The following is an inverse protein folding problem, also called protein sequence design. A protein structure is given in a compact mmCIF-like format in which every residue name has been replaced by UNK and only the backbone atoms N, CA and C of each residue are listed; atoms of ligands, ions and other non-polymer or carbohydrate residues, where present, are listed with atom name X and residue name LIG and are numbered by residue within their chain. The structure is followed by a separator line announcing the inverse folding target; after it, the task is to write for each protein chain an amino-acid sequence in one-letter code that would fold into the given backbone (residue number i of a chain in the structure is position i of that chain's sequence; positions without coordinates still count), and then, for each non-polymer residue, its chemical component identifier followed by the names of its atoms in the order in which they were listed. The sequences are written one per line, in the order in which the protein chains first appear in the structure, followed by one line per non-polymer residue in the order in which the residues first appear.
data_IF_430809626484
#
_entry.id   IF_430809626484
#
_cell.length_a   1.000
_cell.length_b   1.000
_cell.length_c   1.000
_cell.angle_alpha   90.00
_cell.angle_beta   90.00
_cell.angle_gamma   90.00
#
_symmetry.space_group_name_H-M   'P 1'
#
loop_
_entity.id
_entity.type
_entity.pdbx_description
1 polymer ?
#
# COMPACT_ATOMS: atom_id res chain seq x y z
N UNK A 1 2.03 -1.56 0.85
CA UNK A 1 3.57 -1.43 0.32
C UNK A 1 3.44 -2.63 -0.40
N UNK A 2 3.30 -2.52 -1.74
CA UNK A 2 3.59 -4.33 -2.97
C UNK A 2 1.54 -3.98 -3.22
N UNK A 3 1.44 -5.00 -4.34
CA UNK A 3 0.36 -4.99 -5.03
C UNK A 3 0.32 -7.02 -5.20
N UNK A 4 -0.99 -7.50 -5.17
CA UNK A 4 -1.49 -8.56 -5.20
C UNK A 4 -2.76 -8.64 -5.23
N UNK A 5 -3.57 -9.96 -6.02
CA UNK A 5 -4.90 -9.88 -5.52
C UNK A 5 -6.25 -9.95 -4.60
N UNK A 6 -4.98 -10.04 -3.21
CA UNK A 6 -5.84 -9.47 -2.26
C UNK A 6 -6.07 -8.01 -1.97
N UNK A 7 -5.45 -7.52 -2.45
CA UNK A 7 -5.54 -5.72 -2.26
C UNK A 7 -6.82 -4.97 -2.53
N UNK A 8 -7.87 -5.77 -3.39
CA UNK A 8 -8.90 -5.27 -3.20
C UNK A 8 -10.12 -5.68 -2.34
N UNK A 9 -9.74 -6.80 -1.14
CA UNK A 9 -10.59 -7.49 -0.55
C UNK A 9 -9.81 -5.98 0.89
N UNK A 10 -8.79 -6.10 0.65
CA UNK A 10 -7.94 -5.21 1.82
C UNK A 10 -8.51 -3.67 2.06
N UNK A 11 -8.58 -3.14 0.64
CA UNK A 11 -9.11 -2.16 0.50
C UNK A 11 -10.86 -1.93 1.05
N UNK A 12 -11.11 -2.62 0.42
CA UNK A 12 -12.61 -2.97 1.09
C UNK A 12 -12.58 -3.16 2.92
N UNK A 13 -12.30 -3.95 3.40
CA UNK A 13 -12.17 -3.77 5.11
C UNK A 13 -11.80 -2.64 5.68
N UNK A 14 -10.97 -1.88 5.09
CA UNK A 14 -9.92 -0.58 5.45
C UNK A 14 -11.18 0.42 5.24
N UNK A 15 -12.10 0.28 4.29
CA UNK A 15 -12.74 1.68 3.85
C UNK A 15 -14.18 0.67 5.06
N UNK A 16 -14.13 -0.21 5.33
CA UNK A 16 -15.21 -0.35 6.30
C UNK A 16 -15.06 0.20 7.89
N UNK A 17 -13.04 -0.28 7.82
CA UNK A 17 -13.21 0.23 9.31
C UNK A 17 -12.57 1.92 9.44
N UNK A 18 -12.72 2.71 8.18
CA UNK A 18 -12.59 4.08 8.51
C UNK A 18 -13.70 4.70 7.85
N UNK A 19 -14.86 4.04 8.07
CA UNK A 19 -16.30 4.33 7.93
C UNK A 19 -16.51 5.68 9.73
N UNK A 20 -15.99 4.45 10.44
CA UNK A 20 -16.09 5.17 12.14
C UNK A 20 -15.61 6.64 12.47
N UNK A 21 -14.58 6.95 11.08
CA UNK A 21 -14.06 8.09 11.73
C UNK A 21 -14.41 8.94 10.40
N UNK A 22 -15.02 8.79 9.48
CA UNK A 22 -15.85 9.61 8.37
C UNK A 22 -14.91 9.01 7.00
N UNK A 23 -13.79 8.56 6.64
CA UNK A 23 -12.76 7.94 5.78
C UNK A 23 -11.59 8.53 5.97
N UNK A 24 -10.87 8.24 5.23
CA UNK A 24 -9.14 7.83 5.86
C UNK A 24 -8.27 8.20 4.38
N UNK A 25 -7.10 8.21 4.71
CA UNK A 25 -6.71 7.88 3.11
C UNK A 25 -5.49 6.88 3.33
N UNK A 26 -5.66 5.92 2.30
CA UNK A 26 -5.18 4.71 1.94
C UNK A 26 -4.05 5.26 1.55
N UNK A 27 -2.67 5.00 0.71
CA UNK A 27 -1.36 4.84 -0.19
C UNK A 27 -1.24 3.36 -0.47
N UNK A 28 -1.15 3.21 -1.84
CA UNK A 28 -0.41 1.89 -2.26
C UNK A 28 0.45 2.54 -3.02
N UNK A 29 1.90 1.83 -2.35
CA UNK A 29 2.92 2.27 -3.19
C UNK A 29 3.50 0.78 -3.90
N UNK A 30 3.67 0.28 -5.37
CA UNK A 30 3.73 -0.28 -5.97
C UNK A 30 4.71 -0.60 -7.13
N UNK A 31 5.38 -1.34 -7.66
CA UNK A 31 6.26 -1.73 -8.99
C UNK A 31 5.25 -1.80 -9.98
N UNK A 32 4.37 -1.26 -9.94
CA UNK A 32 3.51 -0.97 -11.41
C UNK A 32 3.05 0.47 -11.83
N UNK A 33 2.70 0.42 -13.05
CA UNK A 33 1.97 1.31 -13.83
C UNK A 33 1.16 2.54 -12.96
N UNK A 34 0.98 3.44 -12.47
CA UNK A 34 0.39 4.21 -11.76
C UNK A 34 -1.12 4.81 -12.41
N UNK A 35 -0.84 4.55 -13.45
CA UNK A 35 -2.08 4.85 -14.52
C UNK A 35 -3.30 3.64 -14.33
N UNK A 36 -2.15 2.41 -14.89
CA UNK A 36 -2.72 0.98 -14.51
C UNK A 36 -3.74 0.47 -13.23
N UNK A 37 -2.74 0.76 -12.12
CA UNK A 37 -3.15 0.96 -10.23
C UNK A 37 -4.32 1.50 -10.14
N UNK A 38 -4.71 3.26 -11.00
CA UNK A 38 -5.78 3.61 -11.14
C UNK A 38 -7.00 3.11 -11.64
N UNK A 39 -6.53 2.06 -12.91
CA UNK A 39 -7.67 1.73 -13.77
C UNK A 39 -8.33 0.57 -12.64
N UNK A 40 -7.36 -0.09 -12.02
CA UNK A 40 -7.68 -1.47 -11.62
C UNK A 40 -8.80 -1.61 -10.11
N UNK A 41 -7.98 0.59 -9.44
CA UNK A 41 -8.69 0.16 -8.53
C UNK A 41 -10.68 0.83 -8.72
N UNK A 42 -10.38 1.55 -9.93
CA UNK A 42 -11.41 2.15 -10.35
C UNK A 42 -12.70 1.16 -10.45
N UNK A 43 -12.13 0.13 -11.22
CA UNK A 43 -12.85 -0.98 -11.54
C UNK A 43 -13.88 -1.71 -10.39
N UNK A 44 -12.81 -1.77 -9.12
CA UNK A 44 -13.96 -2.07 -7.64
C UNK A 44 -15.22 -1.60 -7.36
N UNK A 45 -16.05 -2.52 -7.48
CA UNK A 45 -17.19 -2.45 -7.04
C UNK A 45 -17.39 -2.16 -5.86
N UNK A 46 -17.18 -1.20 -5.31
CA UNK A 46 -17.35 -1.23 -3.38
C UNK A 46 -17.43 0.39 -3.17
N UNK A 47 -18.25 0.68 -2.25
CA UNK A 47 -17.95 2.15 -1.56
C UNK A 47 -17.04 2.05 -0.59
N UNK A 48 -15.86 3.22 -1.26
CA UNK A 48 -15.00 3.81 -0.18
C UNK A 48 -15.20 4.35 1.36
N UNK A 49 -16.73 4.38 1.26
CA UNK A 49 -17.07 5.09 2.67
C UNK A 49 -16.21 6.79 2.98
N UNK A 50 -15.90 7.38 2.34
CA UNK A 50 -15.73 8.52 2.23
C UNK A 50 -13.39 8.63 2.45
N UNK A 51 -13.26 7.30 2.26
CA UNK A 51 -11.65 6.98 2.18
C UNK A 51 -11.27 7.14 0.77
N UNK A 52 -9.91 7.91 0.61
CA UNK A 52 -9.45 8.23 -0.37
C UNK A 52 -8.09 7.33 -1.01
N UNK A 53 -8.19 6.90 -1.99
CA UNK A 53 -6.90 6.14 -2.23
C UNK A 53 -5.94 6.17 -2.88
N UNK A 54 -4.74 6.26 -2.90
CA UNK A 54 -3.43 6.88 -3.68
C UNK A 54 -3.06 6.50 -4.13
N UNK A 55 -2.59 6.07 -5.25
CA UNK A 55 -1.34 4.98 -5.86
C UNK A 55 -0.15 5.50 -6.29
N UNK A 56 0.81 5.18 -6.09
CA UNK A 56 2.53 5.44 -6.56
C UNK A 56 3.00 4.78 -7.05
N UNK A 57 4.00 4.80 -8.26
CA UNK A 57 4.85 3.98 -8.55
C UNK A 57 6.14 3.80 -8.11
N UNK A 58 6.90 2.86 -7.41
CA UNK A 58 7.81 2.57 -6.91
C UNK A 58 8.13 1.86 -6.38
N UNK A 59 9.36 1.60 -5.78
CA UNK A 59 10.19 0.42 -5.14
C UNK A 59 9.87 0.62 -3.67
N UNK A 60 9.31 -0.29 -2.77
CA UNK A 60 9.27 -0.24 -1.18
C UNK A 60 10.58 -0.50 -0.70
N UNK A 61 11.88 -1.08 -1.42
CA UNK A 61 13.23 -0.91 -1.31
C UNK A 61 14.14 0.21 -1.08
N UNK A 62 13.47 1.16 -2.11
CA UNK A 62 13.87 2.46 -2.20
C UNK A 62 13.42 3.84 -1.52
N UNK A 63 14.18 4.14 -0.66
CA UNK A 63 14.37 4.83 0.54
C UNK A 63 13.60 6.17 -0.05
N UNK A 64 13.95 7.00 -1.26
CA UNK A 64 13.18 7.80 -1.71
C UNK A 64 11.82 7.81 -1.80
N UNK A 65 11.38 6.48 -2.30
CA UNK A 65 9.83 6.36 -2.61
C UNK A 65 9.03 5.64 -1.80
N UNK A 66 9.70 5.46 -0.42
CA UNK A 66 9.03 5.59 0.68
C UNK A 66 9.17 6.98 1.09
N UNK A 67 9.58 7.49 1.26
CA UNK A 67 9.59 8.87 1.56
C UNK A 67 8.16 10.13 0.92
N UNK A 68 8.46 9.52 -0.92
CA UNK A 68 7.38 10.26 -1.68
C UNK A 68 5.63 9.84 -1.07
N UNK A 69 6.13 8.56 -0.32
CA UNK A 69 4.51 8.13 0.18
C UNK A 69 4.55 8.56 1.92
N UNK A 70 5.31 9.56 2.50
CA UNK A 70 5.15 9.78 3.83
C UNK A 70 5.25 8.51 4.61
N UNK A 71 5.41 7.66 4.51
CA UNK A 71 5.68 6.58 5.37
C UNK A 71 6.05 6.40 6.66
N UNK A 72 6.56 7.47 6.91
CA UNK A 72 7.26 8.44 8.26
C UNK A 72 5.72 8.86 8.96
N UNK A 73 4.80 9.20 8.73
CA UNK A 73 3.24 10.16 8.81
C UNK A 73 2.40 8.51 9.27
N UNK A 74 2.32 7.90 8.31
CA UNK A 74 1.48 7.08 8.08
C UNK A 74 1.12 6.24 9.91
N UNK A 75 0.03 6.19 10.18
CA UNK A 75 -0.52 5.57 11.12
C UNK A 75 -0.47 3.84 11.58
N UNK A 76 -0.53 2.96 10.31
CA UNK A 76 0.09 1.81 10.30
C UNK A 76 0.88 1.98 9.09
N UNK A 77 1.38 0.81 8.67
CA UNK A 77 2.27 0.27 7.10
C UNK A 77 1.56 -0.89 7.17
N UNK A 78 1.49 -1.68 5.74
CA UNK A 78 0.85 -3.31 5.77
C UNK A 78 1.72 -3.47 4.22
N UNK A 79 2.54 -4.22 4.63
CA UNK A 79 3.64 -5.22 3.38
C UNK A 79 2.92 -6.15 3.23
N UNK A 80 2.07 -6.13 1.98
CA UNK A 80 1.34 -6.89 1.50
C UNK A 80 2.41 -8.33 0.79
N UNK A 81 2.17 -9.50 0.74
CA UNK A 81 2.74 -10.43 0.38
C UNK A 81 2.61 -10.10 -1.36
N UNK A 82 3.88 -10.86 -2.20
CA UNK A 82 3.74 -11.09 -3.32
C UNK A 82 3.24 -12.44 -4.01
N UNK A 83 2.40 -12.70 -5.33
CA UNK A 83 2.14 -13.48 -5.62
C UNK A 83 3.29 -14.67 -6.24
N UNK A 84 4.51 -14.22 -5.50
CA UNK A 84 5.48 -15.41 -6.17
C UNK A 84 5.34 -16.93 -4.43
N UNK A 85 6.40 -17.37 -5.12
CA UNK A 85 6.43 -18.24 -3.83
C UNK A 85 6.86 -18.04 -2.35
N UNK A 86 6.31 -18.71 -1.24
CA UNK A 86 6.35 -17.72 0.07
C UNK A 86 7.89 -17.64 0.44
N UNK A 87 8.58 -18.57 0.06
CA UNK A 87 10.22 -17.51 0.49
C UNK A 87 10.73 -16.78 -0.17
N UNK A 88 10.19 -16.26 -1.22
CA UNK A 88 10.54 -15.61 -1.85
C UNK A 88 9.99 -14.23 -1.31
N UNK A 89 8.45 -14.39 -1.21
CA UNK A 89 7.19 -13.18 -0.76
C UNK A 89 8.19 -13.15 0.86
N UNK A 90 8.61 -13.89 1.62
CA UNK A 90 9.23 -13.26 2.83
C UNK A 90 10.01 -12.70 3.16
N UNK A 91 11.15 -13.42 1.79
CA UNK A 91 11.94 -12.81 1.59
C UNK A 91 12.25 -11.13 1.21
N UNK A 92 11.14 -11.15 0.54
CA UNK A 92 10.96 -9.30 0.10
C UNK A 92 10.49 -9.10 1.19
N UNK A 93 9.01 -9.09 2.30
CA UNK A 93 8.85 -8.56 3.04
C UNK A 93 9.51 -8.17 4.02
N UNK A 94 10.74 -9.32 4.19
CA UNK A 94 11.94 -8.68 5.20
C UNK A 94 12.63 -7.98 4.68
N UNK A 95 13.32 -7.58 3.70
CA UNK A 95 13.59 -6.38 3.20
C UNK A 95 13.17 -5.25 3.13
N UNK A 96 11.50 -5.43 2.78
CA UNK A 96 11.05 -4.23 2.94
C UNK A 96 10.67 -3.66 3.92
N UNK A 97 10.33 -4.29 5.13
CA UNK A 97 10.76 -4.07 7.04
C UNK A 97 12.06 -3.54 7.37
N UNK A 98 13.35 -4.29 7.01
CA UNK A 98 14.57 -3.52 7.44
C UNK A 98 14.50 -2.37 6.20
N UNK A 99 14.25 -2.00 5.46
CA UNK A 99 13.86 -0.50 4.66
C UNK A 99 12.90 0.30 5.22
N UNK A 100 12.23 -0.17 5.54
CA UNK A 100 11.67 0.89 6.54
C UNK A 100 12.03 1.69 8.22
N UNK A 101 12.46 0.50 8.68
CA UNK A 101 13.82 0.88 9.76
C UNK A 101 14.61 1.59 9.42
N UNK A 102 15.26 2.02 8.28
CA UNK A 102 16.06 2.95 7.90
C UNK A 102 15.27 4.26 7.52
N UNK A 103 13.99 3.92 7.39
CA UNK A 103 13.08 5.63 7.41
C UNK A 103 13.23 6.55 8.67
N UNK A 104 14.62 7.23 8.54
CA UNK A 104 14.66 8.38 10.21
C UNK A 104 13.75 9.56 10.03
N UNK A 105 12.90 9.72 10.72
CA UNK A 105 11.75 10.65 10.97
C UNK A 105 12.94 12.14 10.63
N UNK A 106 12.09 12.98 9.66
CA UNK A 106 12.38 13.92 9.09
C UNK A 106 11.43 15.18 9.20
#
# INVERSE_FOLDING_TARGET
LGWSDKLGSLLKQLAIANKSVGGGVIVVLAEKEKEEMEMDIAKLEFDFMGTSVICRSGSPLILADLKKVSVSKARAIIVLAADENADQSDARALRVVLSLAGVKEG
#
